data_IF_184639461168
#
_entry.id   IF_184639461168
#
_cell.length_a   1.000
_cell.length_b   1.000
_cell.length_c   1.000
_cell.angle_alpha   90.00
_cell.angle_beta   90.00
_cell.angle_gamma   90.00
#
_symmetry.space_group_name_H-M   'P 1'
#
loop_
_entity.id
_entity.type
_entity.pdbx_description
1 polymer ?
#
# COMPACT_ATOMS: atom_id res chain seq x y z
N UNK A 1 26.88 9.75 -18.37
CA UNK A 1 25.45 8.56 -17.38
C UNK A 1 25.67 9.64 -16.38
N UNK A 2 24.71 10.43 -15.77
CA UNK A 2 25.10 11.08 -14.55
C UNK A 2 24.27 10.78 -13.91
N UNK A 3 24.60 10.18 -12.31
CA UNK A 3 23.42 9.87 -11.60
C UNK A 3 22.62 11.21 -11.07
N UNK A 4 21.53 10.53 -11.18
CA UNK A 4 20.28 11.69 -10.58
C UNK A 4 20.58 12.42 -9.52
N UNK A 5 20.58 13.93 -9.54
CA UNK A 5 21.34 14.72 -8.93
C UNK A 5 20.53 15.02 -7.79
N UNK A 6 19.05 13.76 -7.72
CA UNK A 6 18.35 14.14 -6.30
C UNK A 6 18.66 13.11 -5.44
N UNK A 7 19.74 11.95 -5.28
CA UNK A 7 19.73 10.82 -4.46
C UNK A 7 21.02 11.93 -3.46
N UNK A 8 21.84 12.52 -3.49
CA UNK A 8 22.47 13.37 -2.56
C UNK A 8 21.66 14.41 -1.71
N UNK A 9 20.48 15.11 -2.11
CA UNK A 9 19.71 15.86 -1.51
C UNK A 9 18.87 15.07 -1.05
N UNK A 10 18.68 13.83 -1.32
CA UNK A 10 17.55 12.83 -0.68
C UNK A 10 18.43 12.64 1.01
N UNK A 11 19.69 11.93 0.66
CA UNK A 11 20.63 12.10 1.60
C UNK A 11 20.39 12.97 2.77
N UNK A 12 21.08 14.41 2.24
CA UNK A 12 21.43 15.25 3.60
C UNK A 12 19.93 16.15 4.04
N UNK A 13 19.01 15.84 2.99
CA UNK A 13 17.39 16.03 3.64
C UNK A 13 17.39 14.89 5.25
N UNK A 14 17.29 13.68 4.87
CA UNK A 14 17.37 13.23 6.06
C UNK A 14 17.90 13.14 6.68
N UNK A 15 19.40 13.40 6.69
CA UNK A 15 20.39 13.86 7.86
C UNK A 15 20.38 15.11 8.35
N UNK A 16 19.72 16.16 7.68
CA UNK A 16 19.37 17.42 8.48
C UNK A 16 17.74 17.25 9.29
N UNK A 17 16.87 16.26 8.43
CA UNK A 17 15.56 16.19 9.51
C UNK A 17 16.11 15.39 10.88
N UNK A 18 17.21 14.12 10.66
CA UNK A 18 17.13 13.85 11.91
C UNK A 18 18.17 14.50 12.94
N UNK A 19 19.03 15.35 11.86
CA UNK A 19 19.39 16.59 13.34
C UNK A 19 18.61 17.33 14.05
N UNK A 20 17.31 17.85 12.95
CA UNK A 20 16.36 18.82 13.84
C UNK A 20 15.88 18.09 15.19
N UNK A 21 15.78 16.50 14.76
CA UNK A 21 14.84 15.88 15.97
C UNK A 21 15.61 15.51 16.85
N UNK A 22 16.63 15.60 16.85
CA UNK A 22 17.64 14.90 17.91
C UNK A 22 18.09 16.51 18.78
N UNK A 23 18.30 17.52 18.36
CA UNK A 23 18.14 18.79 18.64
C UNK A 23 16.56 19.47 19.28
N UNK A 24 15.83 19.26 19.15
CA UNK A 24 14.69 18.99 19.92
C UNK A 24 14.27 18.14 20.90
N UNK A 25 14.51 16.53 20.85
CA UNK A 25 14.45 16.17 21.73
C UNK A 25 14.90 16.16 23.09
N UNK A 26 16.57 16.97 22.19
CA UNK A 26 17.84 17.38 23.91
C UNK A 26 16.79 18.60 24.34
N UNK A 27 15.90 19.26 24.11
CA UNK A 27 15.29 20.54 24.14
C UNK A 27 14.09 19.88 25.67
N UNK A 28 13.50 18.97 24.92
CA UNK A 28 12.73 18.42 25.98
C UNK A 28 13.22 17.65 27.16
N UNK A 29 14.28 16.70 26.84
CA UNK A 29 14.91 16.41 28.39
C UNK A 29 15.39 17.11 28.88
N UNK A 30 15.61 18.49 28.56
CA UNK A 30 15.67 19.61 29.28
C UNK A 30 15.07 20.50 29.84
N UNK A 31 14.21 20.36 29.48
CA UNK A 31 12.75 20.55 30.08
C UNK A 31 12.08 19.59 30.94
N UNK A 32 12.34 18.50 30.75
CA UNK A 32 11.75 16.96 31.79
C UNK A 32 13.03 17.10 32.97
N UNK A 33 14.02 17.50 32.47
CA UNK A 33 15.09 17.81 34.18
C UNK A 33 14.69 18.74 34.86
N UNK A 34 13.97 20.34 34.12
CA UNK A 34 14.02 21.34 34.62
C UNK A 34 12.72 21.63 35.74
N UNK A 35 11.44 20.16 35.09
CA UNK A 35 9.92 20.36 35.69
C UNK A 35 10.67 19.35 37.17
N UNK A 36 11.88 18.29 37.35
CA UNK A 36 11.57 17.58 38.19
C UNK A 36 12.80 18.17 38.89
N UNK A 37 13.23 19.60 38.68
CA UNK A 37 13.89 19.99 40.15
C UNK A 37 13.11 20.82 40.59
N UNK A 38 12.23 20.96 40.22
CA UNK A 38 10.66 22.20 40.39
C UNK A 38 10.23 21.28 41.55
N UNK A 39 9.35 20.10 41.36
CA UNK A 39 9.13 18.66 42.22
C UNK A 39 10.12 18.58 43.12
N UNK A 40 11.52 18.38 42.99
CA UNK A 40 12.44 18.11 44.06
C UNK A 40 12.60 18.76 45.25
N UNK A 41 12.52 20.18 44.45
CA UNK A 41 12.65 21.65 45.40
C UNK A 41 11.65 21.96 46.53
N UNK A 42 9.89 21.69 45.48
CA UNK A 42 8.73 21.87 46.64
C UNK A 42 8.59 20.37 48.01
N UNK A 43 9.16 19.51 47.68
CA UNK A 43 9.06 18.21 48.41
C UNK A 43 9.99 18.28 49.23
N UNK A 44 11.15 18.46 49.22
CA UNK A 44 12.42 19.32 50.02
C UNK A 44 12.00 20.29 51.26
N UNK A 45 11.38 21.41 50.69
CA UNK A 45 10.61 22.74 51.09
C UNK A 45 9.82 22.12 51.96
N UNK A 46 8.92 21.47 51.45
CA UNK A 46 7.05 20.94 52.44
C UNK A 46 6.22 21.74 52.35
N UNK A 47 6.58 22.89 51.25
CA UNK A 47 5.87 24.31 51.19
C UNK A 47 5.82 24.65 49.57
N UNK A 48 4.37 24.52 48.93
CA UNK A 48 4.34 24.71 47.45
C UNK A 48 4.12 26.24 47.60
N UNK A 49 4.86 26.95 46.42
CA UNK A 49 4.52 28.37 46.14
C UNK A 49 3.49 28.43 45.18
N UNK A 50 2.96 30.10 45.14
CA UNK A 50 2.15 30.52 43.40
C UNK A 50 3.60 30.45 42.34
N UNK A 51 4.83 30.96 43.45
CA UNK A 51 5.68 31.03 41.95
C UNK A 51 5.87 29.70 41.21
N UNK A 52 5.92 28.69 42.56
CA UNK A 52 6.23 26.98 41.81
C UNK A 52 5.69 27.00 41.02
N UNK A 53 4.07 26.70 41.35
CA UNK A 53 2.83 26.50 40.33
C UNK A 53 3.07 27.58 39.11
N UNK A 54 3.53 28.45 38.95
CA UNK A 54 3.26 29.15 37.59
C UNK A 54 4.69 28.75 36.94
N UNK A 55 6.26 28.17 37.47
CA UNK A 55 7.25 27.76 36.61
C UNK A 55 7.06 26.38 36.19
N UNK A 56 6.59 25.46 36.88
CA UNK A 56 6.00 24.48 36.68
C UNK A 56 4.95 24.62 35.42
N UNK A 57 3.85 25.39 35.17
CA UNK A 57 2.88 25.63 34.45
C UNK A 57 3.81 25.53 33.15
N UNK A 58 4.36 26.90 33.11
CA UNK A 58 5.14 27.28 32.08
C UNK A 58 6.33 26.01 31.56
N UNK A 59 6.87 25.54 32.20
CA UNK A 59 7.77 24.52 31.97
C UNK A 59 6.92 23.13 30.91
N UNK A 60 5.87 22.98 31.59
CA UNK A 60 5.04 22.23 31.48
C UNK A 60 4.20 22.50 30.11
N UNK A 61 3.96 23.82 30.04
CA UNK A 61 3.85 24.53 28.19
C UNK A 61 4.71 24.65 27.14
N UNK A 62 6.00 24.77 27.68
CA UNK A 62 7.07 24.38 26.93
C UNK A 62 7.51 23.73 26.44
N UNK A 63 7.24 22.07 27.32
CA UNK A 63 7.07 20.65 26.75
C UNK A 63 6.20 20.46 25.90
N UNK A 64 4.97 20.73 25.56
CA UNK A 64 4.05 20.32 24.79
C UNK A 64 4.20 21.15 23.94
N UNK A 65 4.95 22.40 23.48
CA UNK A 65 5.10 23.39 22.50
C UNK A 65 6.01 22.55 21.42
N UNK A 66 7.60 22.13 22.52
CA UNK A 66 8.71 21.50 22.03
C UNK A 66 8.33 20.04 21.24
N UNK A 67 7.19 19.19 21.80
CA UNK A 67 6.85 18.23 21.31
C UNK A 67 5.70 18.20 20.03
N UNK A 68 5.33 19.60 20.06
CA UNK A 68 4.66 19.48 18.68
C UNK A 68 5.29 19.79 17.89
N UNK A 69 6.53 20.89 17.74
CA UNK A 69 7.38 21.52 17.01
C UNK A 69 7.90 19.65 16.34
N UNK A 70 8.46 18.81 17.33
CA UNK A 70 9.04 17.53 16.89
C UNK A 70 8.07 17.05 16.06
N UNK A 71 6.77 16.95 16.31
CA UNK A 71 5.55 16.34 15.65
C UNK A 71 5.84 17.08 13.93
N UNK A 72 5.50 18.39 13.86
CA UNK A 72 5.94 19.11 12.98
C UNK A 72 6.81 18.75 11.98
N UNK A 73 8.42 18.70 12.80
CA UNK A 73 9.90 18.38 11.95
C UNK A 73 9.06 16.85 11.34
N UNK A 74 8.66 15.46 12.06
CA UNK A 74 8.64 14.94 11.24
C UNK A 74 7.65 14.89 10.05
N UNK A 75 6.19 15.76 10.30
CA UNK A 75 5.41 15.55 9.18
C UNK A 75 6.08 16.33 7.85
N UNK A 76 7.03 17.18 8.25
CA UNK A 76 7.64 18.04 6.92
C UNK A 76 8.81 16.66 6.20
N UNK A 77 9.10 15.91 6.67
CA UNK A 77 9.68 14.52 6.31
C UNK A 77 9.51 13.96 5.71
N UNK A 78 8.01 13.83 6.19
CA UNK A 78 7.59 12.64 4.96
C UNK A 78 6.37 13.10 4.43
N UNK A 79 6.05 14.33 4.03
CA UNK A 79 6.12 15.62 2.82
C UNK A 79 7.25 15.57 2.10
N UNK A 80 8.05 15.52 1.89
CA UNK A 80 8.73 15.89 0.93
C UNK A 80 9.66 14.81 0.73
N UNK A 81 9.98 13.14 1.46
CA UNK A 81 10.26 12.57 0.73
C UNK A 81 9.03 11.80 0.31
N UNK A 82 7.72 11.67 0.31
CA UNK A 82 6.95 11.81 -0.48
C UNK A 82 6.92 12.49 -2.19
N UNK A 83 7.47 13.74 -2.00
CA UNK A 83 7.51 14.59 -3.14
C UNK A 83 8.88 13.79 -3.94
N UNK A 84 9.74 13.57 -3.31
CA UNK A 84 11.14 12.65 -4.16
C UNK A 84 10.46 11.70 -4.44
N UNK A 85 9.85 10.50 -3.63
CA UNK A 85 9.20 9.43 -4.16
C UNK A 85 8.56 9.25 -5.67
N UNK A 86 7.59 10.55 -5.55
CA UNK A 86 6.61 11.06 -6.81
C UNK A 86 7.38 11.35 -7.77
N UNK A 87 9.05 12.49 -7.67
CA UNK A 87 9.47 13.00 -8.51
C UNK A 87 10.33 11.80 -9.43
N UNK A 88 10.93 10.95 -8.78
CA UNK A 88 11.70 10.08 -8.75
C UNK A 88 10.76 8.78 -10.07
N UNK A 89 9.32 8.43 -9.33
CA UNK A 89 8.51 7.87 -10.46
C UNK A 89 8.03 8.30 -11.50
N UNK A 90 7.86 9.83 -11.78
CA UNK A 90 7.44 10.96 -13.38
C UNK A 90 9.05 11.01 -14.08
N UNK A 91 10.17 10.71 -13.35
CA UNK A 91 11.26 10.51 -13.95
C UNK A 91 11.42 9.00 -15.04
N UNK A 92 11.04 7.98 -14.02
CA UNK A 92 11.18 7.27 -14.58
C UNK A 92 10.12 6.25 -15.64
N UNK A 93 8.99 7.31 -15.44
CA UNK A 93 8.41 7.50 -16.33
C UNK A 93 8.04 8.11 -17.56
N UNK A 94 8.58 9.15 -17.67
CA UNK A 94 9.53 9.74 -18.89
C UNK A 94 10.44 9.03 -19.79
N UNK A 95 11.79 8.45 -18.77
CA UNK A 95 12.53 7.61 -19.44
C UNK A 95 11.95 6.46 -20.30
N UNK A 96 10.81 5.86 -19.57
CA UNK A 96 10.71 4.56 -20.18
C UNK A 96 9.49 5.42 -21.23
N UNK A 97 8.94 6.54 -21.38
CA UNK A 97 8.37 6.74 -22.68
C UNK A 97 9.45 7.39 -24.13
N UNK A 98 10.35 7.74 -23.56
CA UNK A 98 11.60 7.94 -24.25
C UNK A 98 12.14 6.98 -24.71
N UNK A 99 12.56 5.82 -24.21
CA UNK A 99 13.10 4.24 -24.28
C UNK A 99 12.29 3.50 -25.58
N UNK A 100 10.49 3.66 -25.24
CA UNK A 100 9.85 3.36 -25.93
C UNK A 100 9.24 4.19 -27.59
N UNK A 101 10.14 5.59 -27.30
CA UNK A 101 9.96 6.45 -28.22
C UNK A 101 10.79 6.16 -29.75
N UNK A 102 11.97 5.62 -29.20
CA UNK A 102 13.50 5.29 -30.10
C UNK A 102 13.28 4.18 -30.63
N UNK A 103 12.68 2.92 -30.56
CA UNK A 103 12.49 1.97 -31.07
C UNK A 103 11.67 2.05 -32.05
N UNK A 104 11.44 2.43 -33.34
CA UNK A 104 10.42 1.73 -34.56
C UNK A 104 10.44 -0.11 -34.54
N UNK A 105 10.51 -0.87 -33.98
CA UNK A 105 9.78 -2.28 -33.76
C UNK A 105 8.69 -2.30 -34.15
N UNK A 106 8.08 -2.68 -35.60
CA UNK A 106 7.02 -2.73 -35.65
C UNK A 106 6.66 -4.14 -35.34
N UNK A 107 5.46 -4.27 -34.34
CA UNK A 107 4.44 -5.83 -34.42
C UNK A 107 3.68 -5.29 -33.70
N UNK A 108 2.77 -6.12 -35.02
CA UNK A 108 1.04 -5.93 -35.21
C UNK A 108 0.26 -6.23 -33.73
N UNK A 109 -1.05 -5.52 -33.30
CA UNK A 109 -2.05 -6.56 -32.72
C UNK A 109 -2.03 -6.68 -31.47
N UNK A 110 -2.48 -6.07 -30.62
CA UNK A 110 -3.72 -6.18 -29.50
C UNK A 110 -3.74 -4.64 -29.12
N UNK A 111 -5.53 -4.60 -29.50
CA UNK A 111 -6.11 -3.53 -28.93
C UNK A 111 -6.81 -3.96 -28.23
N UNK A 112 -7.26 -3.26 -26.94
CA UNK A 112 -8.48 -2.64 -26.26
C UNK A 112 -8.00 -1.73 -25.38
N UNK A 113 -9.41 -0.65 -24.98
CA UNK A 113 -8.91 0.59 -24.52
C UNK A 113 -9.14 0.07 -22.79
N UNK A 114 -9.36 1.55 -22.54
CA UNK A 114 -10.15 2.24 -21.34
C UNK A 114 -10.21 1.78 -19.71
N UNK A 115 -9.28 1.80 -18.97
CA UNK A 115 -9.43 2.44 -17.10
C UNK A 115 -9.05 3.82 -17.20
N UNK A 116 -10.49 4.56 -17.21
CA UNK A 116 -10.63 5.62 -16.66
C UNK A 116 -10.43 5.65 -15.04
N UNK A 117 -9.73 5.40 -14.23
CA UNK A 117 -9.75 5.50 -12.80
C UNK A 117 -10.19 7.06 -12.50
N UNK A 118 -11.03 7.02 -11.27
CA UNK A 118 -11.34 8.19 -10.59
C UNK A 118 -9.96 8.76 -9.71
N UNK A 119 -10.45 9.99 -9.24
CA UNK A 119 -8.88 10.61 -8.22
C UNK A 119 -9.68 10.45 -7.24
N UNK A 120 -9.89 9.18 -6.38
CA UNK A 120 -10.51 8.84 -5.11
C UNK A 120 -9.66 7.63 -4.31
N UNK A 121 -8.84 7.18 -4.68
CA UNK A 121 -7.46 5.74 -4.14
C UNK A 121 -6.60 6.48 -3.35
N UNK A 122 -6.91 7.96 -2.95
CA UNK A 122 -5.52 8.67 -1.68
C UNK A 122 -5.86 7.75 -0.71
N UNK A 123 -5.53 6.35 -0.51
CA UNK A 123 -4.92 5.49 0.12
C UNK A 123 -4.24 3.87 -0.32
N UNK A 124 -3.64 4.23 -0.68
CA UNK A 124 -2.38 2.88 -0.69
C UNK A 124 -1.02 3.50 -0.61
N UNK A 125 -0.57 3.11 0.24
CA UNK A 125 0.46 3.52 1.09
C UNK A 125 1.76 1.74 0.88
N UNK A 126 1.51 1.36 -0.22
CA UNK A 126 2.52 -0.17 -0.43
C UNK A 126 2.09 -0.34 -1.92
N UNK A 127 3.35 -0.54 -3.22
CA UNK A 127 3.43 -1.17 -4.61
C UNK A 127 2.24 -2.03 -3.97
N UNK A 128 1.01 -1.62 -5.25
CA UNK A 128 -0.17 -2.43 -5.22
C UNK A 128 0.23 -4.10 -5.32
N UNK A 129 0.03 -4.99 -3.79
CA UNK A 129 0.06 -6.25 -4.24
C UNK A 129 0.10 -7.11 -5.54
N UNK A 130 1.33 -7.85 -6.19
CA UNK A 130 0.96 -8.12 -7.41
C UNK A 130 -0.84 -9.26 -7.42
N UNK A 131 -1.29 -9.35 -8.72
CA UNK A 131 -2.66 -9.79 -8.73
C UNK A 131 -2.42 -10.91 -9.58
N UNK A 132 -3.24 -12.25 -8.56
CA UNK A 132 -3.06 -13.54 -9.30
C UNK A 132 -4.33 -14.32 -9.37
N UNK A 133 -4.85 -15.27 -10.14
CA UNK A 133 -6.11 -16.07 -10.18
C UNK A 133 -6.68 -15.39 -11.76
N UNK A 134 -7.89 -15.84 -11.88
CA UNK A 134 -8.60 -15.51 -13.00
C UNK A 134 -9.22 -14.41 -12.69
N UNK A 135 -9.78 -14.06 -11.31
CA UNK A 135 -10.63 -13.03 -10.55
C UNK A 135 -9.63 -11.54 -10.54
N UNK A 136 -8.20 -11.84 -10.88
CA UNK A 136 -7.40 -10.96 -10.88
C UNK A 136 -7.07 -9.94 -9.32
N UNK A 137 -7.32 -10.40 -7.91
CA UNK A 137 -7.64 -10.17 -7.18
C UNK A 137 -6.12 -10.48 -6.53
N UNK A 138 -5.50 -9.44 -5.65
CA UNK A 138 -4.28 -10.06 -4.58
C UNK A 138 -4.42 -11.54 -3.87
N UNK A 139 -3.45 -11.91 -3.41
CA UNK A 139 -3.96 -13.03 -3.01
C UNK A 139 -4.38 -13.54 -1.11
N UNK A 140 -5.54 -13.99 -1.09
CA UNK A 140 -6.09 -14.38 0.26
C UNK A 140 -6.58 -15.73 0.19
N UNK A 141 -6.38 -16.14 1.65
CA UNK A 141 -6.41 -17.46 2.15
C UNK A 141 -5.67 -18.57 1.19
N UNK A 142 -6.10 -19.57 0.92
CA UNK A 142 -5.75 -20.64 0.22
C UNK A 142 -5.20 -20.60 -1.36
N UNK A 143 -4.28 -21.41 -1.54
CA UNK A 143 -3.78 -20.64 -3.22
C UNK A 143 -3.07 -22.00 -3.82
N UNK A 144 -3.29 -22.12 -4.72
CA UNK A 144 -2.85 -23.43 -5.60
C UNK A 144 -1.79 -22.52 -6.59
N UNK A 145 -0.70 -23.56 -6.86
CA UNK A 145 0.27 -23.18 -7.88
C UNK A 145 -0.45 -24.28 -9.01
N UNK A 146 -0.47 -24.13 -10.28
CA UNK A 146 -0.59 -25.11 -11.74
C UNK A 146 0.37 -25.59 -11.79
N UNK A 147 0.76 -26.78 -12.26
CA UNK A 147 1.99 -27.47 -12.57
C UNK A 147 2.41 -27.40 -13.55
N UNK A 148 2.11 -26.62 -14.41
CA UNK A 148 2.22 -26.59 -16.06
C UNK A 148 3.35 -25.49 -16.28
N UNK A 149 4.37 -25.44 -16.77
CA UNK A 149 5.94 -24.14 -16.64
C UNK A 149 5.39 -23.51 -17.31
N UNK A 150 4.31 -23.40 -18.86
CA UNK A 150 3.86 -22.36 -19.24
C UNK A 150 2.45 -21.69 -19.33
N UNK A 151 2.46 -21.38 -17.70
CA UNK A 151 1.23 -20.94 -17.23
C UNK A 151 1.67 -19.53 -17.02
N UNK A 152 0.49 -18.87 -17.43
CA UNK A 152 0.55 -17.26 -17.69
C UNK A 152 -0.10 -16.74 -16.18
N UNK A 153 -0.30 -17.58 -15.27
CA UNK A 153 -1.12 -16.71 -13.98
C UNK A 153 -0.70 -17.30 -12.83
N UNK A 154 0.03 -18.85 -13.56
CA UNK A 154 0.52 -19.68 -12.12
C UNK A 154 -0.21 -19.94 -10.98
N UNK A 155 -1.09 -19.15 -10.52
CA UNK A 155 -1.40 -18.74 -8.62
C UNK A 155 -2.61 -18.86 -9.05
N UNK A 156 -3.72 -19.60 -8.31
CA UNK A 156 -5.17 -19.26 -7.93
C UNK A 156 -5.86 -19.64 -6.77
N UNK A 157 -6.75 -18.96 -6.58
CA UNK A 157 -7.61 -19.23 -5.20
C UNK A 157 -8.74 -20.27 -5.19
N UNK A 158 -8.11 -21.12 -4.15
CA UNK A 158 -9.02 -22.24 -3.98
C UNK A 158 -10.77 -22.36 -4.45
N UNK A 159 -11.13 -20.74 -3.62
CA UNK A 159 -12.33 -20.91 -4.12
C UNK A 159 -13.10 -20.44 -5.75
N UNK A 160 -11.90 -19.79 -6.17
CA UNK A 160 -11.62 -19.37 -8.05
C UNK A 160 -12.24 -20.72 -8.67
N UNK A 161 -11.23 -21.40 -8.30
CA UNK A 161 -10.99 -22.81 -8.95
C UNK A 161 -11.91 -24.44 -8.61
N UNK A 162 -12.73 -23.76 -7.46
CA UNK A 162 -13.42 -25.23 -6.76
C UNK A 162 -13.22 -25.94 -6.28
N UNK A 163 -11.66 -25.92 -5.38
CA UNK A 163 -11.47 -26.51 -4.60
C UNK A 163 -11.34 -26.19 -2.94
N UNK A 164 -11.40 -27.19 -2.26
CA UNK A 164 -11.83 -26.81 -0.78
C UNK A 164 -10.71 -27.44 0.17
N UNK A 165 -10.06 -28.36 -0.32
CA UNK A 165 -8.74 -28.90 0.30
C UNK A 165 -7.36 -29.11 -0.79
N UNK A 166 -6.09 -29.03 -0.63
CA UNK A 166 -5.39 -29.37 -1.12
C UNK A 166 -4.91 -30.67 -2.11
N UNK A 167 -5.27 -30.58 -3.53
CA UNK A 167 -5.30 -31.71 -4.07
C UNK A 167 -4.25 -32.54 -3.97
N UNK A 168 -4.14 -34.26 -4.21
CA UNK A 168 -3.14 -35.08 -3.71
C UNK A 168 -2.45 -35.16 -5.32
N UNK A 169 -1.17 -34.70 -5.30
CA UNK A 169 -0.42 -34.60 -6.80
C UNK A 169 -0.70 -33.34 -7.31
N UNK A 170 -0.06 -33.92 -8.54
CA UNK A 170 0.06 -32.63 -9.75
C UNK A 170 -1.44 -32.25 -10.07
N UNK A 171 -1.83 -31.03 -9.96
CA UNK A 171 -2.67 -29.73 -10.31
C UNK A 171 -2.28 -28.76 -11.45
N UNK A 172 -3.71 -28.52 -12.31
CA UNK A 172 -3.48 -27.80 -13.35
C UNK A 172 -4.85 -27.29 -13.81
N UNK A 173 -4.35 -25.90 -13.83
CA UNK A 173 -5.69 -25.16 -13.83
C UNK A 173 -6.69 -25.00 -15.09
N UNK A 174 -8.08 -24.66 -15.19
CA UNK A 174 -8.63 -24.93 -16.42
C UNK A 174 -7.79 -24.78 -17.90
N UNK A 175 -7.73 -23.60 -17.86
CA UNK A 175 -6.63 -23.56 -19.14
C UNK A 175 -5.70 -24.36 -19.80
N UNK A 176 -4.74 -24.80 -18.31
CA UNK A 176 -3.87 -25.79 -19.11
C UNK A 176 -4.45 -26.85 -18.72
N UNK A 177 -5.75 -27.42 -18.31
CA UNK A 177 -6.26 -28.86 -18.72
C UNK A 177 -7.12 -28.87 -19.69
N UNK A 178 -7.31 -27.68 -20.33
CA UNK A 178 -7.60 -28.00 -21.98
C UNK A 178 -6.80 -27.43 -23.08
N UNK A 179 -5.53 -27.17 -22.77
CA UNK A 179 -4.42 -27.34 -23.65
C UNK A 179 -3.33 -28.91 -23.08
N UNK A 180 -3.80 -29.43 -22.69
CA UNK A 180 -3.39 -31.24 -22.16
C UNK A 180 -4.34 -32.15 -22.73
N UNK A 181 -5.28 -31.73 -22.87
CA UNK A 181 -6.89 -33.14 -22.65
C UNK A 181 -6.55 -33.40 -24.53
N UNK A 182 -6.35 -34.74 -24.60
CA UNK A 182 -6.01 -35.33 -26.08
C UNK A 182 -7.39 -34.75 -26.18
N UNK A 183 -7.15 -34.33 -28.10
CA UNK A 183 -8.80 -33.74 -28.71
C UNK A 183 -9.19 -35.09 -28.97
N UNK A 184 -9.72 -35.89 -27.93
CA UNK A 184 -11.17 -37.01 -28.07
C UNK A 184 -12.35 -35.99 -28.44
N UNK A 185 -12.56 -35.73 -29.91
CA UNK A 185 -13.92 -35.04 -29.48
C UNK A 185 -15.35 -35.87 -28.82
N UNK A 186 -15.52 -34.78 -27.90
CA UNK A 186 -17.28 -34.95 -27.62
C UNK A 186 -17.95 -34.87 -28.59
N UNK A 187 -18.60 -35.97 -29.31
CA UNK A 187 -19.82 -35.99 -30.16
C UNK A 187 -20.91 -35.19 -29.34
N UNK A 188 -21.85 -34.39 -30.34
CA UNK A 188 -22.35 -33.61 -30.09
C UNK A 188 -24.01 -34.65 -29.67
N UNK A 189 -24.01 -34.96 -28.10
CA UNK A 189 -25.49 -35.04 -27.64
C UNK A 189 -26.57 -33.81 -27.48
N UNK A 190 -26.90 -33.11 -28.65
CA UNK A 190 -27.88 -32.69 -28.09
C UNK A 190 -29.28 -33.04 -27.44
N UNK A 191 -29.38 -32.98 -26.14
CA UNK A 191 -30.77 -33.35 -25.55
C UNK A 191 -31.65 -32.40 -24.78
N UNK A 192 -33.02 -31.53 -25.21
CA UNK A 192 -32.84 -30.22 -25.27
C UNK A 192 -33.77 -30.27 -23.42
N UNK A 193 -33.28 -29.05 -22.83
CA UNK A 193 -34.26 -28.88 -21.39
C UNK A 193 -34.59 -27.72 -21.90
N UNK A 194 -36.37 -27.72 -22.04
CA UNK A 194 -37.07 -26.59 -22.68
C UNK A 194 -37.68 -25.70 -21.05
N UNK A 195 -38.25 -24.93 -21.49
CA UNK A 195 -37.56 -24.26 -20.06
C UNK A 195 -38.86 -23.91 -19.34
N UNK A 196 -38.74 -23.49 -18.19
CA UNK A 196 -39.55 -22.97 -17.22
C UNK A 196 -39.65 -21.72 -16.82
N UNK A 197 -40.75 -21.27 -17.43
CA UNK A 197 -41.72 -20.26 -17.23
C UNK A 197 -41.79 -19.91 -15.80
N UNK A 198 -41.81 -18.66 -15.19
CA UNK A 198 -42.94 -18.02 -14.96
C UNK A 198 -42.29 -16.36 -14.56
N UNK A 199 -42.69 -15.40 -14.79
CA UNK A 199 -42.51 -13.98 -14.35
C UNK A 199 -43.59 -13.99 -13.29
N UNK A 200 -42.88 -13.08 -12.32
CA UNK A 200 -43.93 -12.26 -11.66
C UNK A 200 -43.31 -11.43 -10.48
N UNK A 201 -43.73 -9.81 -11.03
CA UNK A 201 -42.96 -8.51 -10.38
C UNK A 201 -44.01 -8.47 -9.80
N UNK A 202 -43.49 -7.53 -8.48
CA UNK A 202 -44.42 -6.64 -7.46
C UNK A 202 -45.79 -7.03 -6.39
N UNK A 203 -45.27 -6.63 -5.30
CA UNK A 203 -46.40 -5.73 -4.58
C UNK A 203 -46.11 -5.88 -3.02
N UNK A 204 -45.82 -4.97 -2.43
CA UNK A 204 -46.41 -4.48 -1.34
C UNK A 204 -46.35 -5.15 0.06
N UNK A 205 -46.24 -4.76 1.26
CA UNK A 205 -46.42 -5.20 2.43
C UNK A 205 -46.60 -3.68 3.31
N UNK A 206 -47.46 -3.39 3.53
CA UNK A 206 -48.25 -2.14 4.72
C UNK A 206 -47.99 -2.64 6.41
N UNK A 207 -47.65 -2.42 6.86
CA UNK A 207 -47.76 -1.94 8.37
C UNK A 207 -47.58 -3.37 9.46
#
# INVERSE_FOLDING_TARGET
MDAPSSLPAIVRFTENCASDMRSTLKKIEVADRSCQLVEDNCTAMNSWSQSDQTTLLETASKKVSLANEAYESVERCIREIDSHLKSAEDALRKTIFTLRGSAAVKKPGLANPRSSMSPTDVLNTYPSEPLYCLCRKVQFGDMIACDEDSCDIEWYHYECVGLKTAPKGKWYCPGCRLKRAPVKAPSLATTPLVPKSNPSRLVNKPS
#
